data_IF_550513386196
#
_entry.id   IF_550513386196
#
_cell.length_a   1.000
_cell.length_b   1.000
_cell.length_c   1.000
_cell.angle_alpha   90.00
_cell.angle_beta   90.00
_cell.angle_gamma   90.00
#
_symmetry.space_group_name_H-M   'P 1'
#
loop_
_entity.id
_entity.type
_entity.pdbx_description
1 polymer ?
#
# COMPACT_ATOMS: atom_id res chain seq x y z
N UNK A 1 13.17 -13.46 8.08
CA UNK A 1 12.16 -12.40 8.87
C UNK A 1 12.60 -11.66 9.93
N UNK A 2 12.74 -12.06 11.12
CA UNK A 2 13.14 -10.96 12.22
C UNK A 2 14.34 -10.63 11.80
N UNK A 3 15.47 -10.96 11.45
CA UNK A 3 16.60 -10.20 10.83
C UNK A 3 16.40 -9.28 9.92
N UNK A 4 15.48 -10.24 8.55
CA UNK A 4 15.30 -8.81 7.74
C UNK A 4 14.57 -7.65 8.24
N UNK A 5 13.33 -7.97 8.82
CA UNK A 5 12.62 -6.72 9.17
C UNK A 5 13.07 -6.00 10.14
N UNK A 6 14.58 -6.23 11.45
CA UNK A 6 15.33 -5.49 11.47
C UNK A 6 16.15 -4.63 10.76
N UNK A 7 16.94 -5.25 9.58
CA UNK A 7 17.77 -4.86 8.94
C UNK A 7 17.01 -3.69 8.49
N UNK A 8 15.70 -3.74 7.72
CA UNK A 8 14.86 -2.46 7.31
C UNK A 8 14.67 -1.83 7.98
N UNK A 9 14.42 -2.01 9.72
CA UNK A 9 14.02 -0.73 10.27
C UNK A 9 15.09 -0.24 10.42
N UNK A 10 15.91 -0.99 10.55
CA UNK A 10 17.72 0.42 10.61
C UNK A 10 17.41 1.51 9.84
N UNK A 11 17.42 0.36 8.28
CA UNK A 11 17.25 1.31 7.10
C UNK A 11 16.47 2.67 7.17
N UNK A 12 15.48 2.14 7.45
CA UNK A 12 14.08 3.36 7.68
C UNK A 12 14.65 4.12 8.76
N UNK A 13 15.71 4.12 10.01
CA UNK A 13 15.31 5.03 10.72
C UNK A 13 16.56 5.75 10.01
N UNK A 14 17.74 5.28 9.57
CA UNK A 14 19.07 5.92 8.82
C UNK A 14 18.29 6.98 7.73
N UNK A 15 17.26 6.39 6.92
CA UNK A 15 16.35 7.18 5.99
C UNK A 15 15.91 8.53 6.40
N UNK A 16 14.87 8.24 7.54
CA UNK A 16 14.44 9.27 8.16
C UNK A 16 15.41 10.51 8.82
N UNK A 17 16.80 9.60 10.13
CA UNK A 17 17.44 10.98 10.46
C UNK A 17 18.48 11.47 8.82
N UNK A 18 18.16 11.06 7.76
CA UNK A 18 19.01 11.94 6.66
C UNK A 18 17.73 12.79 6.34
N UNK A 19 16.37 12.95 6.30
CA UNK A 19 15.35 13.45 6.01
C UNK A 19 14.75 12.96 4.88
N UNK A 20 15.30 11.46 3.90
CA UNK A 20 14.76 11.06 2.86
C UNK A 20 13.39 10.44 3.14
N UNK A 21 12.54 10.98 3.25
CA UNK A 21 11.16 10.95 3.55
C UNK A 21 10.34 10.02 2.62
N UNK A 22 10.46 10.15 0.96
CA UNK A 22 10.37 8.66 0.33
C UNK A 22 10.70 7.72 -0.27
N UNK A 23 12.37 7.53 0.34
CA UNK A 23 12.89 6.37 0.58
C UNK A 23 12.45 5.68 1.82
N UNK A 24 12.43 6.51 2.95
CA UNK A 24 11.67 5.82 3.90
C UNK A 24 10.57 5.40 4.18
N UNK A 25 9.63 5.79 3.27
CA UNK A 25 7.96 5.20 3.05
C UNK A 25 8.21 3.99 2.02
N UNK A 26 9.26 4.01 1.25
CA UNK A 26 9.37 2.88 -0.08
C UNK A 26 9.85 1.65 1.24
N UNK A 27 10.77 1.79 2.15
CA UNK A 27 11.48 0.86 3.00
C UNK A 27 10.42 0.63 3.59
N UNK A 28 9.35 0.94 4.75
CA UNK A 28 8.14 0.80 5.07
C UNK A 28 7.25 -0.35 4.51
N UNK A 29 7.20 -0.19 2.90
CA UNK A 29 6.09 -0.82 1.77
C UNK A 29 7.19 -1.92 1.74
N UNK A 30 8.24 -2.29 2.04
CA UNK A 30 8.97 -3.18 1.75
C UNK A 30 9.09 -3.90 2.80
N UNK A 31 8.64 -3.80 4.37
CA UNK A 31 8.86 -4.68 5.12
C UNK A 31 6.89 -5.12 5.36
N UNK A 32 6.50 -4.24 4.83
CA UNK A 32 4.79 -4.60 4.35
C UNK A 32 4.34 -5.82 3.18
N UNK A 33 5.79 -5.54 2.21
CA UNK A 33 5.85 -6.96 1.31
C UNK A 33 6.26 -7.97 1.41
N UNK A 34 7.63 -8.08 2.89
CA UNK A 34 7.78 -9.04 3.46
C UNK A 34 6.82 -9.65 4.54
N UNK A 35 6.49 -8.91 4.56
CA UNK A 35 5.25 -9.99 5.34
C UNK A 35 3.90 -10.41 4.65
N UNK A 36 3.49 -10.04 3.99
CA UNK A 36 2.77 -10.38 2.61
C UNK A 36 3.39 -11.81 2.41
N UNK A 37 5.06 -12.05 2.05
CA UNK A 37 5.77 -13.49 1.41
C UNK A 37 5.43 -13.90 2.44
N UNK A 38 5.63 -13.86 3.70
CA UNK A 38 5.83 -14.55 4.91
C UNK A 38 4.19 -15.50 5.03
N UNK A 39 2.81 -14.75 4.54
CA UNK A 39 1.96 -15.23 5.00
C UNK A 39 2.04 -16.27 3.53
N UNK A 40 1.86 -15.99 2.83
CA UNK A 40 1.81 -16.88 1.44
C UNK A 40 3.34 -17.66 1.59
N UNK A 41 4.06 -17.68 1.63
CA UNK A 41 5.21 -19.07 2.09
C UNK A 41 4.87 -19.85 3.18
N UNK A 42 3.86 -19.60 4.28
CA UNK A 42 3.38 -20.41 4.89
C UNK A 42 2.13 -21.17 4.76
N UNK A 43 1.41 -20.64 3.33
CA UNK A 43 0.57 -21.44 2.68
C UNK A 43 -0.83 -21.54 3.97
N UNK A 44 -1.02 -20.12 4.73
CA UNK A 44 -2.08 -19.73 5.14
C UNK A 44 -3.28 -19.95 4.49
N UNK A 45 -3.60 -20.93 4.20
CA UNK A 45 -5.07 -21.79 3.43
C UNK A 45 -6.12 -22.33 4.63
N UNK A 46 -7.48 -22.32 4.51
CA UNK A 46 -7.92 -23.42 5.17
C UNK A 46 -7.87 -24.59 5.54
N UNK A 47 -7.04 -25.25 4.81
CA UNK A 47 -6.38 -26.33 4.80
C UNK A 47 -5.38 -26.65 6.18
N UNK A 48 -4.60 -25.50 6.01
CA UNK A 48 -3.31 -25.50 7.15
C UNK A 48 -4.35 -25.04 8.03
N UNK A 49 -5.44 -24.72 8.59
CA UNK A 49 -6.18 -24.20 9.74
C UNK A 49 -6.50 -25.30 10.11
N UNK A 50 -6.89 -25.94 9.38
CA UNK A 50 -7.84 -27.52 9.42
C UNK A 50 -6.43 -28.86 9.87
N UNK A 51 -5.35 -28.83 9.19
CA UNK A 51 -4.15 -29.85 9.72
C UNK A 51 -3.29 -29.36 10.67
N UNK A 52 -2.67 -27.92 10.54
CA UNK A 52 -1.76 -27.52 11.66
C UNK A 52 -2.43 -26.27 12.64
N UNK A 53 -3.41 -26.24 13.09
CA UNK A 53 -3.75 -24.90 14.09
C UNK A 53 -2.78 -24.07 14.84
N UNK A 54 -1.73 -25.15 15.55
CA UNK A 54 -0.74 -24.24 16.14
C UNK A 54 0.42 -23.40 15.31
N UNK A 55 0.35 -24.56 13.93
CA UNK A 55 1.57 -23.12 13.33
C UNK A 55 0.82 -22.21 12.76
N UNK A 56 -0.68 -22.20 12.15
CA UNK A 56 -0.97 -21.28 11.78
C UNK A 56 -1.23 -19.94 12.85
N UNK A 57 -1.99 -20.77 14.50
CA UNK A 57 -1.33 -19.59 15.09
C UNK A 57 -0.48 -19.00 15.57
N UNK A 58 0.47 -19.73 15.37
CA UNK A 58 2.21 -19.12 15.69
C UNK A 58 2.18 -18.04 13.85
N UNK A 59 2.18 -18.32 12.82
CA UNK A 59 1.92 -17.46 11.64
C UNK A 59 1.40 -16.27 11.58
N UNK A 60 -0.09 -16.73 12.27
CA UNK A 60 -1.06 -15.50 12.54
C UNK A 60 -0.56 -14.75 13.83
N UNK A 61 -0.01 -14.94 14.71
CA UNK A 61 0.44 -14.05 15.93
C UNK A 61 1.83 -13.16 15.25
N UNK A 62 2.34 -13.81 14.92
CA UNK A 62 3.75 -13.29 13.97
C UNK A 62 3.34 -12.33 13.20
N UNK A 63 2.79 -12.18 12.47
CA UNK A 63 1.99 -11.14 11.33
C UNK A 63 1.32 -9.87 12.08
N UNK A 64 0.28 -10.37 13.05
CA UNK A 64 -0.29 -9.24 13.81
C UNK A 64 0.55 -8.72 14.81
N UNK A 65 2.01 -9.14 15.29
CA UNK A 65 2.88 -8.12 15.62
C UNK A 65 3.76 -7.50 14.48
N UNK A 66 3.91 -7.82 13.41
CA UNK A 66 4.49 -7.11 12.01
C UNK A 66 3.91 -6.27 11.64
N UNK A 67 1.99 -6.35 12.19
CA UNK A 67 1.28 -5.19 11.41
C UNK A 67 0.81 -4.05 12.44
N UNK A 68 1.46 -4.39 14.08
CA UNK A 68 1.71 -3.84 15.04
C UNK A 68 2.86 -2.80 14.58
N UNK A 69 4.16 -3.43 14.56
CA UNK A 69 5.38 -2.66 13.77
C UNK A 69 5.03 -1.40 12.98
N UNK A 70 4.29 -1.95 11.86
CA UNK A 70 4.00 -1.34 10.11
C UNK A 70 3.28 0.04 10.59
N UNK A 71 2.21 0.09 11.83
CA UNK A 71 1.23 0.89 12.40
C UNK A 71 2.53 2.34 13.31
N UNK A 72 3.36 1.73 13.80
CA UNK A 72 3.96 3.13 14.44
C UNK A 72 4.94 3.74 12.79
N UNK A 73 5.58 2.83 12.44
CA UNK A 73 6.25 2.98 11.35
C UNK A 73 5.66 4.45 10.40
N UNK A 74 4.37 4.00 10.08
CA UNK A 74 3.13 4.39 9.21
C UNK A 74 3.20 5.72 9.75
N UNK A 75 2.60 6.11 11.45
CA UNK A 75 2.80 7.06 12.15
C UNK A 75 2.72 8.50 11.11
N UNK A 76 3.77 8.80 11.12
CA UNK A 76 4.92 9.70 10.36
C UNK A 76 4.07 10.13 8.90
N UNK A 77 3.98 9.23 8.10
CA UNK A 77 2.87 9.61 6.80
C UNK A 77 1.64 9.52 6.55
N UNK A 78 1.10 8.59 7.52
CA UNK A 78 -0.60 8.44 7.46
C UNK A 78 -1.05 7.49 8.81
N UNK A 79 -1.17 9.32 9.90
CA UNK A 79 -1.51 9.27 10.98
C UNK A 79 -2.83 8.11 11.37
N UNK A 80 -4.20 8.89 10.13
CA UNK A 80 -5.44 8.06 10.41
C UNK A 80 -5.01 6.59 10.30
N UNK A 81 -4.41 6.12 9.27
CA UNK A 81 -3.78 5.37 8.86
C UNK A 81 -3.46 4.23 10.01
N UNK A 82 -2.86 4.71 10.81
CA UNK A 82 -2.28 4.29 11.92
C UNK A 82 -3.09 4.19 12.96
N UNK A 83 -3.84 4.93 13.15
CA UNK A 83 -5.06 4.84 14.18
C UNK A 83 -6.04 3.91 13.86
N UNK A 84 -6.23 3.78 13.01
CA UNK A 84 -7.21 2.62 12.14
C UNK A 84 -7.20 1.01 12.48
N UNK A 85 -5.40 0.98 12.22
CA UNK A 85 -4.79 -0.22 12.78
C UNK A 85 -4.56 -0.84 13.98
N UNK A 86 -4.03 0.60 14.70
CA UNK A 86 -4.17 -0.03 16.41
C UNK A 86 -6.03 0.22 16.84
N UNK A 87 -6.81 0.53 16.52
CA UNK A 87 -7.93 0.36 17.29
C UNK A 87 -8.44 -1.04 16.41
N UNK A 88 -8.30 -1.26 15.20
CA UNK A 88 -8.27 -2.80 14.69
C UNK A 88 -7.67 -3.79 15.75
N UNK A 89 -6.47 -3.70 16.36
CA UNK A 89 -5.49 -4.63 16.78
C UNK A 89 -6.07 -4.29 17.94
N UNK A 90 -6.97 -3.20 18.84
CA UNK A 90 -7.03 -2.98 19.91
C UNK A 90 -5.49 -2.60 21.13
N UNK A 91 -4.33 -2.26 20.19
CA UNK A 91 -3.30 -2.16 20.88
C UNK A 91 -3.20 -0.85 21.15
N UNK A 92 -1.95 0.21 22.10
CA UNK A 92 -1.67 1.21 22.04
C UNK A 92 -0.97 1.87 21.10
N UNK A 93 -0.55 2.63 20.93
CA UNK A 93 0.44 3.30 19.67
C UNK A 93 1.80 2.54 20.54
N UNK A 94 3.13 2.43 19.35
CA UNK A 94 4.16 2.02 20.25
C UNK A 94 4.63 3.09 19.91
N UNK A 95 6.11 3.31 20.12
CA UNK A 95 7.27 4.25 19.62
C UNK A 95 7.87 2.95 19.00
N UNK A 96 8.48 3.70 17.51
CA UNK A 96 9.27 2.87 16.75
C UNK A 96 10.13 2.66 17.48
N UNK A 97 10.34 1.14 17.47
CA UNK A 97 11.88 0.39 18.19
C UNK A 97 13.19 0.30 17.26
N UNK A 98 14.11 0.59 17.97
CA UNK A 98 15.21 0.66 17.33
C UNK A 98 15.14 -1.22 16.75
N UNK A 99 14.92 -2.45 17.76
CA UNK A 99 14.76 -3.43 17.47
C UNK A 99 13.43 -4.10 17.72
N UNK A 100 12.76 -4.54 16.55
CA UNK A 100 11.93 -5.41 16.45
C UNK A 100 12.01 -6.78 16.49
N UNK A 101 11.03 -6.56 18.49
CA UNK A 101 10.45 -8.05 18.64
C UNK A 101 9.23 -8.44 18.54
N UNK A 102 8.74 -9.92 18.17
CA UNK A 102 7.20 -10.34 17.99
C UNK A 102 6.82 -10.26 19.11
N UNK A 103 6.67 -9.95 20.34
CA UNK A 103 6.51 -9.43 21.41
C UNK A 103 4.93 -8.51 21.87
N UNK A 104 5.16 -7.52 21.23
CA UNK A 104 4.13 -6.52 21.72
C UNK A 104 2.43 -6.78 21.07
N UNK A 105 1.89 -7.78 21.41
CA UNK A 105 1.00 -8.46 20.99
C UNK A 105 1.25 -10.06 21.80
N UNK A 106 0.63 -9.77 22.68
CA UNK A 106 1.00 -11.27 23.61
C UNK A 106 -0.07 -12.13 23.19
N UNK A 107 0.05 -13.50 23.62
CA UNK A 107 -1.11 -14.40 23.08
C UNK A 107 -2.05 -14.21 24.20
N UNK A 108 -3.35 -14.13 23.63
CA UNK A 108 -4.70 -14.43 24.55
C UNK A 108 -5.03 -12.70 24.68
N UNK A 109 -4.40 -12.17 23.78
CA UNK A 109 -5.29 -10.51 23.36
C UNK A 109 -6.28 -10.44 22.79
N UNK A 110 -7.20 -9.46 22.53
CA UNK A 110 -8.70 -9.51 21.61
C UNK A 110 -8.64 -8.72 20.83
N UNK A 111 -8.06 -9.31 19.56
CA UNK A 111 -8.34 -8.29 18.61
C UNK A 111 -9.79 -7.60 18.23
N UNK A 112 -9.92 -6.52 17.55
CA UNK A 112 -11.06 -6.00 17.45
C UNK A 112 -11.74 -6.45 15.81
N UNK A 113 -12.71 -5.69 15.04
CA UNK A 113 -13.61 -6.07 14.26
C UNK A 113 -12.45 -5.76 13.17
N UNK A 114 -12.25 -6.10 11.93
CA UNK A 114 -11.17 -6.05 10.77
C UNK A 114 -12.19 -5.11 9.91
N UNK A 115 -11.23 -4.18 9.61
CA UNK A 115 -12.22 -3.12 8.72
C UNK A 115 -11.06 -3.17 7.34
N UNK A 116 -11.04 -2.61 6.59
CA UNK A 116 -10.57 -2.29 5.08
C UNK A 116 -10.01 -1.25 5.54
N UNK A 117 -8.61 -0.97 4.80
CA UNK A 117 -7.78 0.52 5.47
C UNK A 117 -8.07 1.19 4.53
N UNK A 118 -7.93 0.80 2.89
CA UNK A 118 -7.87 0.78 1.88
C UNK A 118 -9.20 1.06 0.63
N UNK A 119 -9.47 2.13 0.31
CA UNK A 119 -10.45 2.08 -0.74
C UNK A 119 -10.06 2.08 -2.29
N UNK A 120 -10.54 0.96 -2.94
CA UNK A 120 -9.84 1.47 -4.50
C UNK A 120 -10.39 2.83 -4.97
N UNK A 121 -9.92 3.45 -5.23
CA UNK A 121 -9.65 4.69 -6.36
C UNK A 121 -10.11 4.11 -7.93
N UNK A 122 -11.69 4.23 -8.05
CA UNK A 122 -12.21 4.17 -9.14
C UNK A 122 -11.67 4.96 -10.12
N UNK A 123 -11.22 4.52 -10.87
CA UNK A 123 -10.32 5.11 -12.50
C UNK A 123 -11.45 6.43 -13.21
N UNK A 124 -12.99 5.59 -12.94
CA UNK A 124 -14.13 6.29 -13.94
C UNK A 124 -13.82 7.65 -13.29
N UNK A 125 -13.95 8.01 -11.92
CA UNK A 125 -13.88 9.23 -11.14
C UNK A 125 -12.44 10.36 -11.81
N UNK A 126 -11.43 10.17 -12.25
CA UNK A 126 -9.86 10.33 -12.44
C UNK A 126 -10.55 11.41 -14.11
N UNK A 127 -11.14 11.05 -15.08
CA UNK A 127 -11.53 12.55 -15.67
C UNK A 127 -12.19 13.47 -15.32
N UNK A 128 -13.48 13.48 -13.87
CA UNK A 128 -14.34 13.94 -13.42
C UNK A 128 -13.57 15.02 -12.75
N UNK A 129 -12.94 14.34 -11.99
CA UNK A 129 -11.52 15.11 -11.55
C UNK A 129 -11.15 16.38 -11.52
N UNK A 130 -10.09 15.53 -13.18
CA UNK A 130 -9.45 16.55 -13.92
C UNK A 130 -10.62 17.66 -14.40
N UNK A 131 -11.54 17.28 -14.70
CA UNK A 131 -12.37 18.27 -14.89
C UNK A 131 -12.93 19.52 -14.07
N UNK A 132 -13.06 19.10 -12.93
CA UNK A 132 -13.03 19.94 -11.63
C UNK A 132 -12.05 20.93 -10.84
N UNK A 133 -10.66 20.03 -11.14
CA UNK A 133 -9.43 20.31 -10.43
C UNK A 133 -8.53 20.92 -11.14
N UNK A 134 -8.61 20.67 -12.90
CA UNK A 134 -7.20 20.90 -13.76
C UNK A 134 -6.84 22.21 -14.11
N UNK A 135 -7.32 22.60 -13.90
CA UNK A 135 -6.99 24.19 -14.75
C UNK A 135 -7.33 24.58 -15.62
N UNK A 136 -6.29 25.54 -16.56
CA UNK A 136 -6.30 25.51 -18.03
C UNK A 136 -5.92 24.63 -18.19
N UNK A 137 -4.18 23.47 -17.86
CA UNK A 137 -3.53 23.00 -18.26
C UNK A 137 -4.68 21.73 -18.77
N UNK A 138 -5.83 21.28 -17.99
CA UNK A 138 -6.34 20.49 -18.54
C UNK A 138 -7.49 20.61 -19.58
N UNK A 139 -7.62 21.95 -19.84
CA UNK A 139 -8.08 22.74 -21.15
C UNK A 139 -7.47 22.52 -22.11
N UNK A 140 -6.28 22.70 -22.16
CA UNK A 140 -4.99 22.63 -22.98
C UNK A 140 -5.03 20.98 -23.92
N UNK A 141 -5.07 20.24 -22.37
CA UNK A 141 -4.86 18.68 -23.06
C UNK A 141 -6.06 18.02 -23.71
N UNK A 142 -7.27 18.95 -23.45
CA UNK A 142 -8.23 18.45 -23.81
C UNK A 142 -8.08 19.23 -25.58
N UNK A 143 -7.80 20.42 -25.20
CA UNK A 143 -7.73 21.16 -26.98
C UNK A 143 -6.64 20.70 -27.74
N UNK A 144 -5.54 20.00 -27.58
CA UNK A 144 -4.67 18.82 -27.79
C UNK A 144 -4.59 17.65 -28.28
N UNK A 145 -5.80 17.30 -27.18
CA UNK A 145 -6.22 15.64 -27.86
C UNK A 145 -7.56 15.91 -28.89
N UNK A 146 -8.16 16.97 -28.74
CA UNK A 146 -8.96 17.17 -29.56
C UNK A 146 -8.40 17.79 -31.28
N UNK A 147 -6.89 18.11 -31.29
CA UNK A 147 -6.73 18.62 -32.64
C UNK A 147 -6.14 17.34 -33.14
N UNK A 148 -5.36 16.88 -32.13
CA UNK A 148 -4.56 15.17 -32.73
C UNK A 148 -5.72 13.90 -33.16
N UNK A 149 -7.00 13.81 -32.61
CA UNK A 149 -7.94 13.48 -33.02
C UNK A 149 -8.75 13.55 -34.74
N UNK A 150 -8.90 15.11 -34.51
CA UNK A 150 -8.91 16.08 -35.93
C UNK A 150 -8.26 15.73 -37.50
N UNK A 151 -7.04 15.76 -37.08
CA UNK A 151 -5.83 15.46 -37.77
C UNK A 151 -5.64 13.83 -38.39
N UNK A 152 -5.86 12.85 -37.28
CA UNK A 152 -5.99 11.92 -37.87
C UNK A 152 -7.04 11.30 -38.42
N UNK A 153 -8.45 12.16 -38.21
CA UNK A 153 -9.36 11.61 -39.24
C UNK A 153 -9.49 12.11 -40.39
N UNK A 154 -8.56 13.57 -40.23
CA UNK A 154 -8.23 14.01 -41.98
C UNK A 154 -7.20 13.60 -42.63
N UNK A 155 -6.38 12.77 -41.99
CA UNK A 155 -5.08 12.57 -43.11
C UNK A 155 -5.94 10.90 -43.17
N UNK A 156 -6.62 9.95 -42.48
CA UNK A 156 -8.02 9.24 -43.01
C UNK A 156 -8.37 8.90 -44.16
N UNK A 157 -9.25 10.07 -44.15
CA UNK A 157 -10.30 11.14 -45.16
C UNK A 157 -9.36 10.82 -46.67
N UNK A 158 -8.12 11.98 -46.64
CA UNK A 158 -6.99 12.03 -47.94
C UNK A 158 -6.48 10.62 -48.64
N UNK A 159 -6.74 9.90 -47.47
CA UNK A 159 -5.93 8.36 -48.01
C UNK A 159 -7.04 7.24 -48.97
N UNK A 160 -8.43 7.93 -48.45
CA UNK A 160 -9.59 6.83 -48.85
C UNK A 160 -9.56 7.41 -50.24
N UNK A 161 -9.91 8.79 -50.88
CA UNK A 161 -9.87 9.22 -51.74
C UNK A 161 -9.02 9.34 -53.23
N UNK A 162 -7.62 9.01 -52.51
CA UNK A 162 -7.04 8.52 -53.76
C UNK A 162 -6.44 7.30 -54.20
N UNK A 163 -7.16 6.30 -53.61
CA UNK A 163 -7.00 4.54 -53.53
C UNK A 163 -8.71 4.05 -54.97
N UNK A 164 -9.19 5.30 -55.45
CA UNK A 164 -10.72 4.92 -55.73
C UNK A 164 -10.35 5.87 -57.02
N UNK A 165 -9.15 6.39 -57.96
CA UNK A 165 -9.45 6.34 -59.18
C UNK A 165 -8.73 6.09 -60.29
#
# INVERSE_FOLDING_TARGET
>A
MEKEVNSLLTDYTDKLEAVKIRAALATVLSISQQGNLFLQSNNLDKKLASNNPLKCAAVIGLAVNLIHLLASLLSPFMPETADSINAQLRAEALPIPDHWDPNSIKPGHEIGKAALLFSILKLEKAPEWRGLFGGQEAQKVKGEGAARKSAKKAAKGVKVRVESN
#
